data_IF_228963970136
#
_entry.id   IF_228963970136
#
_cell.length_a   1.000
_cell.length_b   1.000
_cell.length_c   1.000
_cell.angle_alpha   90.00
_cell.angle_beta   90.00
_cell.angle_gamma   90.00
#
_symmetry.space_group_name_H-M   'P 1'
#
loop_
_entity.id
_entity.type
_entity.pdbx_description
1 polymer ?
#
# COMPACT_ATOMS: atom_id res chain seq x y z
N UNK A 1 12.92 3.82 0.88
CA UNK A 1 12.49 2.28 1.03
C UNK A 1 11.72 2.18 -0.57
N UNK A 2 11.74 1.32 -1.04
CA UNK A 2 11.59 0.52 -2.51
C UNK A 2 10.39 -0.30 -2.55
N UNK A 3 9.56 -0.46 -3.71
CA UNK A 3 8.33 -1.71 -3.26
C UNK A 3 8.89 -2.84 -2.97
N UNK A 4 9.97 -3.23 -3.49
CA UNK A 4 10.80 -4.48 -3.25
C UNK A 4 11.63 -4.89 -2.13
N UNK A 5 11.56 -4.02 -1.63
CA UNK A 5 12.10 -4.11 0.05
C UNK A 5 10.74 -4.12 1.09
N UNK A 6 9.59 -3.21 0.39
CA UNK A 6 8.33 -3.84 1.62
C UNK A 6 7.74 -4.98 1.43
N UNK A 7 7.88 -5.29 0.09
CA UNK A 7 7.28 -6.79 -0.33
C UNK A 7 8.26 -7.69 0.29
N UNK A 8 9.40 -7.69 0.81
CA UNK A 8 10.39 -9.07 1.56
C UNK A 8 10.10 -8.50 3.69
N UNK A 9 9.73 -7.19 3.41
CA UNK A 9 9.80 -7.00 4.83
C UNK A 9 8.19 -7.56 5.24
N UNK A 10 7.27 -7.04 4.88
CA UNK A 10 5.99 -7.34 5.00
C UNK A 10 5.56 -9.00 5.27
N UNK A 11 6.34 -9.78 4.32
CA UNK A 11 6.47 -10.98 4.13
C UNK A 11 7.16 -11.55 5.49
N UNK A 12 8.65 -11.38 5.92
CA UNK A 12 9.59 -11.49 6.96
C UNK A 12 8.29 -11.45 8.34
N UNK A 13 7.38 -10.65 8.40
CA UNK A 13 6.62 -10.15 9.32
C UNK A 13 5.24 -11.14 9.49
N UNK A 14 5.09 -11.72 8.53
CA UNK A 14 3.87 -12.66 8.31
C UNK A 14 3.01 -11.90 7.82
N UNK A 15 2.85 -10.98 7.44
CA UNK A 15 1.55 -9.63 7.40
C UNK A 15 0.78 -10.63 5.84
N UNK A 16 -0.46 -10.88 5.95
CA UNK A 16 -1.26 -11.86 5.00
C UNK A 16 -1.32 -11.17 4.19
N UNK A 17 -0.96 -11.75 2.75
CA UNK A 17 -1.36 -10.79 1.75
C UNK A 17 -2.57 -10.61 1.10
N UNK A 18 -3.56 -10.90 1.46
CA UNK A 18 -4.77 -9.97 1.54
C UNK A 18 -5.56 -8.96 2.31
N UNK A 19 -4.56 -7.87 3.19
CA UNK A 19 -4.30 -7.11 3.65
C UNK A 19 -4.03 -5.60 3.32
N UNK A 20 -3.48 -6.42 1.80
CA UNK A 20 -2.33 -5.22 0.70
C UNK A 20 -2.60 -5.66 -0.60
N UNK A 21 -1.96 -4.48 -1.69
CA UNK A 21 -1.80 -4.81 -2.96
C UNK A 21 -0.64 -3.94 -2.74
N UNK A 22 0.25 -4.15 -3.56
CA UNK A 22 1.68 -3.04 -4.51
C UNK A 22 1.14 -3.12 -5.52
N UNK A 23 0.40 -3.41 -6.09
CA UNK A 23 0.47 -2.71 -7.91
C UNK A 23 -1.75 -2.80 -7.88
N UNK A 24 -1.49 -1.88 -6.68
CA UNK A 24 -2.89 -1.17 -7.10
C UNK A 24 -4.22 -2.39 -7.36
N UNK A 25 -5.65 -1.59 -7.50
CA UNK A 25 -6.37 -2.62 -7.84
C UNK A 25 -8.26 -2.39 -7.04
N UNK A 26 -8.90 -2.87 -7.79
CA UNK A 26 -10.06 -3.10 -7.10
C UNK A 26 -10.31 -3.83 -6.15
N UNK A 27 -9.80 -3.86 -4.69
CA UNK A 27 -9.86 -5.04 -3.80
C UNK A 27 -10.58 -4.88 -3.30
N UNK A 28 -11.26 -6.10 -2.46
CA UNK A 28 -12.23 -5.70 -1.30
C UNK A 28 -11.32 -5.86 0.50
N UNK A 29 -11.24 -4.71 1.17
CA UNK A 29 -10.65 -4.14 2.71
C UNK A 29 -9.07 -4.43 2.36
N UNK A 30 -8.43 -4.14 1.43
CA UNK A 30 -7.21 -4.01 1.27
C UNK A 30 -6.33 -2.57 1.43
N UNK A 31 -4.99 -2.24 1.93
CA UNK A 31 -4.28 -1.12 1.56
C UNK A 31 -3.57 -1.16 0.25
N UNK A 32 -3.82 -0.59 -0.57
CA UNK A 32 -3.24 -0.82 -1.98
C UNK A 32 -2.00 0.74 -1.92
N UNK A 33 -0.90 -0.03 -2.61
CA UNK A 33 -0.29 1.13 -3.64
C UNK A 33 -0.21 0.79 -5.01
N UNK A 34 0.35 2.19 -5.45
CA UNK A 34 -0.27 1.94 -7.05
C UNK A 34 0.79 3.00 -7.71
N UNK A 35 1.21 2.54 -8.85
CA UNK A 35 2.09 3.82 -9.68
C UNK A 35 1.46 4.23 -10.66
N UNK A 36 0.70 5.46 -11.06
CA UNK A 36 -0.10 5.75 -12.24
C UNK A 36 0.12 6.89 -12.32
N UNK A 37 0.43 7.21 -14.08
CA UNK A 37 1.07 9.17 -14.21
C UNK A 37 1.38 9.23 -13.37
N UNK A 38 3.41 8.75 -13.56
CA UNK A 38 4.61 9.34 -12.54
C UNK A 38 4.09 9.61 -11.17
N UNK A 39 3.19 9.31 -10.87
CA UNK A 39 2.48 9.34 -9.24
C UNK A 39 2.75 8.36 -8.49
N UNK A 40 2.77 8.14 -7.10
CA UNK A 40 2.56 6.61 -6.44
C UNK A 40 1.28 7.24 -5.63
N UNK A 41 0.55 6.43 -5.44
CA UNK A 41 -0.91 6.38 -4.59
C UNK A 41 -1.48 5.41 -3.76
N UNK A 42 -1.60 5.80 -2.52
CA UNK A 42 -1.87 4.74 -1.11
C UNK A 42 -3.11 5.49 -1.02
N UNK A 43 -3.47 4.32 -1.31
CA UNK A 43 -5.33 4.83 -0.72
C UNK A 43 -5.92 3.04 -0.20
N UNK A 44 -6.99 2.94 0.85
CA UNK A 44 -7.48 1.64 0.91
C UNK A 44 -8.95 1.40 0.55
N UNK A 45 -8.91 0.21 -0.24
CA UNK A 45 -10.21 -0.01 -1.11
C UNK A 45 -11.09 -0.97 -0.13
N UNK A 46 -11.86 0.05 -0.18
CA UNK A 46 -13.23 -0.16 0.81
C UNK A 46 -15.02 -0.61 -0.62
N UNK A 47 -14.96 -1.88 -0.99
CA UNK A 47 -16.20 -2.31 -1.38
C UNK A 47 -15.63 -2.21 -3.26
N UNK A 48 -13.96 -2.13 -3.69
CA UNK A 48 -14.05 -1.67 -4.91
C UNK A 48 -13.54 -0.26 -4.85
N UNK A 49 -13.89 0.77 -4.12
CA UNK A 49 -13.59 2.21 -4.37
C UNK A 49 -12.50 2.32 -3.03
N UNK A 50 -12.11 3.28 -4.07
CA UNK A 50 -10.66 3.48 -3.16
C UNK A 50 -11.16 5.14 -2.30
N UNK A 51 -10.73 4.70 -0.80
CA UNK A 51 -10.85 6.01 0.17
C UNK A 51 -9.62 5.94 0.96
N UNK A 52 -9.52 7.35 1.07
CA UNK A 52 -8.29 7.57 1.80
C UNK A 52 -6.89 7.92 1.22
N UNK A 53 -7.33 8.47 0.20
CA UNK A 53 -6.64 8.94 -1.20
C UNK A 53 -5.06 9.66 -0.91
N UNK A 54 -4.03 9.11 -0.74
CA UNK A 54 -3.00 9.65 -0.91
C UNK A 54 -2.20 9.50 -1.75
N UNK A 55 -1.14 10.52 -2.76
CA UNK A 55 -0.37 10.69 -3.61
C UNK A 55 1.06 11.46 -3.39
N UNK A 56 2.01 10.45 -3.65
CA UNK A 56 3.33 11.27 -3.90
C UNK A 56 4.29 11.19 -5.23
N UNK A 57 5.28 11.95 -4.96
CA UNK A 57 6.26 11.72 -6.67
C UNK A 57 7.11 11.00 -6.34
N UNK A 58 7.85 11.00 -5.43
CA UNK A 58 8.57 9.39 -4.64
C UNK A 58 8.55 8.51 -4.18
N UNK A 59 8.65 7.22 -4.49
CA UNK A 59 8.40 6.11 -4.41
C UNK A 59 8.58 5.35 -2.64
N UNK A 60 9.73 6.01 -1.93
CA UNK A 60 10.31 6.29 -1.13
C UNK A 60 9.66 6.48 0.24
N UNK A 61 8.64 7.81 -0.18
CA UNK A 61 7.86 8.90 0.53
C UNK A 61 6.54 8.00 0.16
N UNK A 62 5.97 7.24 -0.55
CA UNK A 62 4.82 6.25 -0.80
C UNK A 62 4.78 5.14 0.37
N UNK A 63 6.50 4.57 -0.25
CA UNK A 63 6.37 3.07 0.94
C UNK A 63 6.46 3.61 1.65
N UNK A 64 7.15 4.50 2.90
CA UNK A 64 6.86 4.19 4.09
C UNK A 64 5.83 4.62 4.53
N UNK A 65 4.97 5.89 3.88
CA UNK A 65 3.42 5.86 4.21
C UNK A 65 2.53 4.94 3.92
N UNK A 66 2.89 3.75 3.33
CA UNK A 66 2.10 2.90 2.98
C UNK A 66 2.19 1.48 4.29
N UNK A 67 3.67 1.82 4.37
CA UNK A 67 4.06 0.33 5.50
C UNK A 67 3.53 1.12 6.68
N UNK A 68 3.93 2.29 7.06
CA UNK A 68 3.37 2.96 8.41
C UNK A 68 1.64 2.62 9.05
N UNK A 69 0.98 2.59 7.54
CA UNK A 69 -0.32 2.75 7.83
C UNK A 69 -0.74 1.46 7.95
N UNK A 70 -0.37 0.50 7.01
CA UNK A 70 -0.34 -1.01 7.36
C UNK A 70 -0.14 -1.52 8.64
N UNK A 71 0.74 -1.45 9.60
CA UNK A 71 1.46 -1.30 10.38
C UNK A 71 0.17 -0.98 11.73
N UNK A 72 0.07 0.39 11.47
CA UNK A 72 -1.45 0.84 12.40
C UNK A 72 -2.48 -0.63 12.31
N UNK A 73 -2.60 -0.37 11.13
CA UNK A 73 -4.24 -1.24 10.52
C UNK A 73 -4.14 -2.37 11.13
N UNK A 74 -2.98 -3.20 11.88
CA UNK A 74 -2.38 -4.05 11.99
C UNK A 74 -2.67 -4.81 13.22
N UNK A 75 -1.40 -3.61 14.15
CA UNK A 75 -1.19 -3.41 15.49
C UNK A 75 -2.47 -2.84 16.59
#
# INVERSE_FOLDING_TARGET
MTKSEILVLLKKEGIPEDRYSLDGGSHHNRLCLERKNNRWYVYYSENGVKINVNNFILEEIACRHFYDELVKMIR
#
